data_IF_803362730518
#
_entry.id   IF_803362730518
#
_cell.length_a   1.000
_cell.length_b   1.000
_cell.length_c   1.000
_cell.angle_alpha   90.00
_cell.angle_beta   90.00
_cell.angle_gamma   90.00
#
_symmetry.space_group_name_H-M   'P 1'
#
loop_
_entity.id
_entity.type
_entity.pdbx_description
1 polymer ?
#
# COMPACT_ATOMS: atom_id res chain seq x y z
N UNK A 1 27.43 15.93 3.41
CA UNK A 1 27.69 16.67 4.84
C UNK A 1 26.59 15.20 5.91
N UNK A 2 27.74 14.11 6.92
CA UNK A 2 27.17 13.43 7.29
C UNK A 2 26.78 13.87 8.44
N UNK A 3 26.02 12.95 9.96
CA UNK A 3 25.46 13.62 10.52
C UNK A 3 26.84 13.60 11.74
N UNK A 4 27.86 14.19 12.71
CA UNK A 4 29.13 14.01 13.27
C UNK A 4 29.05 13.09 14.53
N UNK A 5 27.63 12.51 14.60
CA UNK A 5 27.54 11.45 16.05
C UNK A 5 27.05 10.36 15.60
N UNK A 6 27.18 9.83 14.35
CA UNK A 6 26.50 8.73 13.41
C UNK A 6 27.79 8.28 12.95
N UNK A 7 28.82 7.07 13.63
CA UNK A 7 30.43 7.26 13.25
C UNK A 7 30.15 5.82 12.20
N UNK A 8 29.06 4.80 12.04
CA UNK A 8 28.68 3.44 12.07
C UNK A 8 27.66 3.79 10.79
N UNK A 9 27.32 3.11 9.86
CA UNK A 9 26.24 3.04 8.73
C UNK A 9 25.08 2.16 10.05
N UNK A 10 23.81 3.18 10.43
CA UNK A 10 22.78 2.02 10.96
C UNK A 10 23.00 0.85 10.15
N UNK A 11 23.44 -0.08 10.24
CA UNK A 11 22.61 -1.61 9.64
C UNK A 11 21.65 -1.50 10.21
N UNK A 12 20.57 -1.76 9.71
CA UNK A 12 19.17 -2.48 9.70
C UNK A 12 19.48 -3.91 9.30
N UNK A 13 20.03 -4.46 10.59
CA UNK A 13 20.26 -5.85 10.76
C UNK A 13 19.13 -6.77 11.44
N UNK A 14 17.90 -6.12 11.07
CA UNK A 14 16.62 -6.74 11.51
C UNK A 14 16.47 -8.10 10.64
N UNK A 15 17.29 -8.96 10.17
CA UNK A 15 16.59 -10.09 9.55
C UNK A 15 16.15 -10.70 11.05
N UNK A 16 14.64 -10.73 11.18
CA UNK A 16 14.32 -12.19 11.83
C UNK A 16 14.08 -13.05 10.94
N UNK A 17 14.34 -14.01 10.94
CA UNK A 17 14.80 -15.13 10.56
C UNK A 17 13.46 -16.05 11.52
N UNK A 18 12.20 -15.89 11.62
CA UNK A 18 11.40 -16.72 12.61
C UNK A 18 11.41 -18.11 12.42
N UNK A 19 11.81 -19.08 13.12
CA UNK A 19 11.57 -19.94 13.17
C UNK A 19 9.92 -21.42 14.00
N UNK A 20 9.05 -21.29 12.92
CA UNK A 20 8.12 -21.61 13.94
C UNK A 20 7.77 -22.87 14.72
N UNK A 21 7.89 -22.84 16.05
CA UNK A 21 7.63 -23.91 17.25
C UNK A 21 6.40 -24.57 17.16
N UNK A 22 5.62 -24.03 16.57
CA UNK A 22 4.42 -24.90 16.74
C UNK A 22 3.87 -26.04 15.75
N UNK A 23 3.09 -26.74 16.15
CA UNK A 23 3.15 -28.27 15.04
C UNK A 23 3.17 -27.55 13.29
N UNK A 24 3.12 -28.37 12.68
CA UNK A 24 3.09 -28.59 11.42
C UNK A 24 2.05 -27.85 10.80
N UNK A 25 0.77 -28.27 11.00
CA UNK A 25 -0.33 -27.38 10.82
C UNK A 25 -0.84 -26.25 11.12
N UNK A 26 -0.09 -25.45 12.31
CA UNK A 26 -0.70 -23.86 12.99
C UNK A 26 0.18 -23.71 12.33
N UNK A 27 2.00 -23.80 12.25
CA UNK A 27 3.44 -22.86 10.77
C UNK A 27 2.20 -23.24 9.53
N UNK A 28 1.41 -24.35 8.91
CA UNK A 28 1.09 -23.49 7.53
C UNK A 28 0.04 -22.99 7.86
N UNK A 29 -0.67 -23.17 8.95
CA UNK A 29 -2.29 -21.79 9.06
C UNK A 29 -1.43 -20.58 8.91
N UNK A 30 -0.18 -20.21 9.51
CA UNK A 30 0.66 -19.07 10.45
C UNK A 30 0.84 -18.66 9.06
N UNK A 31 2.02 -19.32 7.79
CA UNK A 31 2.39 -18.81 6.62
C UNK A 31 1.68 -18.34 5.68
N UNK A 32 0.70 -18.73 5.44
CA UNK A 32 -0.44 -18.46 4.85
C UNK A 32 0.20 -17.10 4.12
N UNK A 33 -0.34 -16.73 2.63
CA UNK A 33 -0.03 -15.47 1.95
C UNK A 33 -0.63 -14.24 2.39
N UNK A 34 -1.55 -13.90 3.27
CA UNK A 34 -2.22 -12.66 3.39
C UNK A 34 -2.11 -12.88 5.15
N UNK A 35 -1.67 -13.34 6.06
CA UNK A 35 -1.35 -14.00 7.66
C UNK A 35 -0.02 -13.27 8.06
N UNK A 36 0.53 -13.81 7.03
CA UNK A 36 2.44 -13.86 8.22
C UNK A 36 3.00 -12.58 7.13
N UNK A 37 3.95 -12.19 8.27
CA UNK A 37 4.28 -10.83 7.68
C UNK A 37 6.13 -11.28 7.50
N UNK A 38 7.10 -12.19 8.38
CA UNK A 38 8.69 -12.88 8.44
C UNK A 38 8.20 -13.31 6.88
N UNK A 39 9.57 -13.75 6.87
CA UNK A 39 9.76 -14.94 5.49
C UNK A 39 9.63 -15.95 6.76
N UNK A 40 9.16 -16.99 6.72
CA UNK A 40 9.00 -18.56 7.22
C UNK A 40 10.44 -19.00 6.41
N UNK A 41 11.34 -19.22 6.93
CA UNK A 41 12.68 -20.86 6.70
C UNK A 41 11.58 -21.98 6.84
N UNK A 42 10.87 -21.92 5.91
CA UNK A 42 10.71 -23.88 5.74
C UNK A 42 11.93 -24.21 5.84
N UNK A 43 11.72 -25.86 6.78
CA UNK A 43 12.82 -26.36 7.08
C UNK A 43 13.32 -27.18 5.43
N UNK A 44 12.90 -27.03 4.44
CA UNK A 44 13.44 -27.34 3.18
C UNK A 44 14.59 -26.31 2.65
N UNK A 45 15.18 -27.25 2.59
CA UNK A 45 16.91 -26.60 2.27
C UNK A 45 16.58 -26.65 0.83
N UNK A 46 16.90 -25.71 0.11
CA UNK A 46 16.68 -25.24 -1.29
C UNK A 46 18.22 -25.46 -1.64
N UNK A 47 19.01 -26.49 -2.06
CA UNK A 47 19.61 -26.67 -2.33
C UNK A 47 20.42 -25.92 -3.70
N UNK A 48 20.08 -24.87 -4.25
CA UNK A 48 20.69 -24.23 -5.09
C UNK A 48 20.98 -22.80 -5.49
N UNK A 49 20.54 -21.95 -4.24
CA UNK A 49 20.38 -20.44 -4.38
C UNK A 49 21.31 -20.19 -3.22
N UNK A 50 22.54 -20.10 -3.62
CA UNK A 50 23.62 -19.14 -2.90
C UNK A 50 23.57 -17.71 -3.60
N UNK A 51 22.51 -17.20 -3.61
CA UNK A 51 22.41 -15.39 -3.52
C UNK A 51 21.59 -15.18 -2.17
N UNK A 52 22.29 -14.65 -1.16
CA UNK A 52 21.74 -13.41 -0.13
C UNK A 52 20.86 -12.27 -0.92
N UNK A 53 19.78 -13.19 -1.20
CA UNK A 53 18.11 -12.28 -1.91
C UNK A 53 18.10 -11.84 -0.14
N UNK A 54 17.92 -10.55 0.43
CA UNK A 54 17.57 -9.84 1.09
C UNK A 54 15.79 -10.72 1.68
N UNK A 55 15.66 -11.35 3.40
CA UNK A 55 14.89 -11.96 3.13
C UNK A 55 13.70 -10.51 2.81
N UNK A 56 12.53 -11.18 1.99
CA UNK A 56 11.67 -10.04 1.62
C UNK A 56 10.27 -10.59 2.48
N UNK A 57 10.00 -9.68 3.41
CA UNK A 57 9.00 -9.61 4.42
C UNK A 57 7.53 -9.76 3.56
N UNK A 58 6.66 -11.37 3.09
CA UNK A 58 5.85 -11.41 2.43
C UNK A 58 4.69 -10.27 2.72
N UNK A 59 4.50 -9.73 3.92
CA UNK A 59 3.80 -8.64 3.68
C UNK A 59 3.96 -7.62 3.04
N UNK A 60 5.34 -7.02 3.04
CA UNK A 60 5.87 -5.79 2.15
C UNK A 60 5.58 -5.81 0.81
N UNK A 61 6.00 -7.30 0.21
CA UNK A 61 5.14 -7.48 -1.01
C UNK A 61 4.20 -7.50 -1.47
N UNK A 62 3.54 -8.02 -0.47
CA UNK A 62 1.87 -8.40 -0.70
C UNK A 62 1.19 -6.46 -0.22
N UNK A 63 1.62 -5.71 0.78
CA UNK A 63 0.55 -4.97 1.30
C UNK A 63 1.52 -3.29 1.00
N UNK A 64 2.41 -3.38 0.90
CA UNK A 64 3.59 -2.07 0.58
C UNK A 64 3.34 -2.03 -0.79
N UNK A 65 3.80 -3.14 -1.84
CA UNK A 65 3.94 -2.96 -2.65
C UNK A 65 2.82 -2.67 -3.78
N UNK A 66 1.67 -2.90 -3.62
CA UNK A 66 0.41 -3.40 -3.64
C UNK A 66 -0.05 -1.47 -3.94
N UNK A 67 -0.18 -0.92 -2.73
CA UNK A 67 -0.17 0.68 -2.18
C UNK A 67 0.41 1.24 -2.86
N UNK A 68 2.34 1.18 -3.34
CA UNK A 68 2.68 1.98 -4.08
C UNK A 68 2.41 1.54 -5.74
N UNK A 69 2.36 0.54 -6.57
CA UNK A 69 1.49 0.31 -7.76
C UNK A 69 -0.01 1.04 -7.88
N UNK A 70 -0.92 1.16 -6.77
CA UNK A 70 -2.42 2.33 -6.33
C UNK A 70 -1.99 4.03 -6.96
N UNK A 71 -0.84 4.11 -6.03
CA UNK A 71 -0.19 5.32 -5.66
C UNK A 71 0.10 5.97 -7.88
N UNK A 72 1.35 5.01 -8.19
CA UNK A 72 2.01 5.23 -8.88
C UNK A 72 1.35 5.25 -10.20
N UNK A 73 0.09 4.44 -10.07
CA UNK A 73 -0.88 4.42 -11.41
C UNK A 73 -2.01 5.57 -11.27
N UNK A 74 -2.26 5.86 -9.96
CA UNK A 74 -2.95 7.05 -9.98
C UNK A 74 -2.06 8.51 -10.20
N UNK A 75 -0.71 8.90 -10.03
CA UNK A 75 -0.21 9.87 -10.54
C UNK A 75 0.25 9.52 -11.89
N UNK A 76 0.30 8.56 -12.71
CA UNK A 76 0.97 7.80 -14.23
C UNK A 76 -0.46 8.37 -14.78
N UNK A 77 -1.58 8.21 -14.13
CA UNK A 77 -2.75 8.40 -14.95
C UNK A 77 -2.97 10.05 -15.36
N UNK A 78 -2.78 10.54 -13.77
CA UNK A 78 -2.78 12.16 -14.04
C UNK A 78 -2.23 12.51 -14.63
N UNK A 79 -0.80 12.13 -15.12
CA UNK A 79 0.20 12.82 -15.36
C UNK A 79 0.66 12.86 -17.16
N UNK A 80 -0.51 11.55 -17.56
CA UNK A 80 -0.22 11.36 -19.02
C UNK A 80 -1.65 12.70 -19.32
N UNK A 81 -2.43 11.82 -18.41
CA UNK A 81 -3.84 13.21 -19.06
C UNK A 81 -3.39 14.52 -18.91
N UNK A 82 -2.77 14.75 -18.21
CA UNK A 82 -2.18 16.13 -18.44
C UNK A 82 -0.84 16.32 -19.62
N UNK A 83 -0.28 15.34 -19.97
CA UNK A 83 0.56 15.28 -21.21
C UNK A 83 0.00 15.14 -22.42
N UNK A 84 -1.15 14.58 -22.85
CA UNK A 84 -2.10 14.48 -23.65
C UNK A 84 -2.59 15.60 -23.94
N UNK A 85 -2.88 16.14 -22.82
CA UNK A 85 -4.08 17.73 -22.56
C UNK A 85 -3.22 18.81 -23.23
N UNK A 86 -1.30 18.92 -22.81
CA UNK A 86 -0.41 19.77 -23.75
C UNK A 86 -0.20 19.57 -24.57
N UNK A 87 0.31 18.16 -25.03
CA UNK A 87 0.94 18.15 -26.08
C UNK A 87 -0.04 17.33 -27.26
N UNK A 88 -1.56 17.21 -26.85
CA UNK A 88 -1.73 16.82 -27.56
C UNK A 88 -2.34 16.94 -29.45
N UNK A 89 -2.20 15.89 -30.30
CA UNK A 89 -2.91 16.91 -31.66
C UNK A 89 -4.07 17.62 -31.57
N UNK A 90 -3.96 19.17 -32.52
CA UNK A 90 -5.23 19.56 -32.70
C UNK A 90 -6.60 18.56 -32.73
N UNK A 91 -6.60 18.08 -33.93
CA UNK A 91 -7.58 17.08 -34.34
C UNK A 91 -8.30 16.27 -33.11
N UNK A 92 -7.44 15.87 -32.51
CA UNK A 92 -8.09 15.26 -30.83
C UNK A 92 -8.47 15.86 -30.23
N UNK A 93 -8.06 17.22 -30.03
CA UNK A 93 -8.63 18.00 -28.99
C UNK A 93 -10.30 18.64 -29.71
N UNK A 94 -10.25 18.57 -30.87
CA UNK A 94 -11.29 19.04 -31.81
C UNK A 94 -12.47 17.84 -31.18
N UNK A 95 -12.60 16.82 -31.05
CA UNK A 95 -12.92 15.53 -30.74
C UNK A 95 -14.20 16.07 -29.97
N UNK A 96 -15.42 15.67 -30.05
CA UNK A 96 -17.06 15.61 -29.13
C UNK A 96 -16.38 14.99 -27.90
N UNK A 97 -15.51 13.93 -28.08
CA UNK A 97 -15.50 12.82 -26.49
C UNK A 97 -14.22 13.92 -25.56
N UNK A 98 -13.26 14.69 -26.26
CA UNK A 98 -12.12 15.10 -25.42
C UNK A 98 -13.04 16.35 -24.90
N UNK A 99 -13.90 16.96 -26.03
CA UNK A 99 -14.47 18.12 -25.24
C UNK A 99 -15.64 17.80 -23.63
N UNK A 100 -16.23 17.05 -23.88
CA UNK A 100 -17.27 16.36 -22.93
C UNK A 100 -16.34 15.81 -22.35
N UNK A 101 -15.26 15.27 -21.78
CA UNK A 101 -14.28 14.21 -20.92
C UNK A 101 -13.68 15.95 -20.11
N UNK A 102 -12.92 16.91 -20.97
CA UNK A 102 -12.66 17.68 -20.47
C UNK A 102 -13.27 18.59 -19.47
N UNK A 103 -14.97 18.70 -20.09
CA UNK A 103 -15.69 19.85 -19.49
C UNK A 103 -16.25 19.35 -18.07
N UNK A 104 -16.54 17.91 -18.25
CA UNK A 104 -16.43 17.25 -16.84
C UNK A 104 -15.72 17.37 -15.96
N UNK A 105 -14.33 17.12 -16.69
CA UNK A 105 -13.03 17.03 -15.71
C UNK A 105 -12.92 18.55 -14.86
N UNK A 106 -13.15 19.53 -15.86
CA UNK A 106 -13.92 20.63 -15.35
C UNK A 106 -14.53 21.12 -14.07
N UNK A 107 -15.84 20.82 -14.28
CA UNK A 107 -16.71 20.26 -13.24
C UNK A 107 -16.68 19.79 -12.27
N UNK A 108 -16.09 18.45 -12.32
CA UNK A 108 -15.50 17.61 -10.85
C UNK A 108 -14.36 18.47 -10.32
N UNK A 109 -13.15 19.47 -11.03
CA UNK A 109 -12.38 19.98 -10.51
C UNK A 109 -12.59 21.54 -9.88
N UNK A 110 -13.13 22.05 -10.60
CA UNK A 110 -14.37 23.43 -9.94
C UNK A 110 -15.15 22.83 -9.24
N UNK A 111 -16.34 22.07 -8.74
CA UNK A 111 -17.58 22.04 -8.26
C UNK A 111 -16.74 21.71 -6.60
N UNK A 112 -17.40 22.70 -5.66
CA UNK A 112 -17.09 22.91 -4.32
C UNK A 112 -18.48 22.79 -3.89
N UNK A 113 -19.18 21.83 -2.73
CA UNK A 113 -19.58 21.78 -2.18
C UNK A 113 -19.94 22.81 -0.66
N UNK A 114 -20.84 23.86 -0.66
CA UNK A 114 -21.00 24.07 0.89
C UNK A 114 -21.60 23.48 1.65
N UNK A 115 -20.87 22.50 2.67
CA UNK A 115 -21.68 21.81 3.70
C UNK A 115 -22.04 22.84 5.22
N UNK A 116 -23.43 23.02 5.37
CA UNK A 116 -23.91 23.94 6.30
C UNK A 116 -23.20 23.35 7.54
N UNK A 117 -23.38 21.94 8.03
CA UNK A 117 -22.83 21.78 9.05
C UNK A 117 -21.30 21.95 9.48
N UNK A 118 -20.31 22.26 8.28
CA UNK A 118 -19.05 22.31 8.94
C UNK A 118 -18.66 23.68 8.88
N UNK A 119 -19.37 24.99 8.30
CA UNK A 119 -19.30 26.21 8.06
C UNK A 119 -17.65 26.41 7.56
N UNK A 120 -17.32 25.69 6.43
CA UNK A 120 -16.72 25.50 5.64
C UNK A 120 -16.68 25.30 4.19
N UNK A 121 -16.15 25.76 3.33
CA UNK A 121 -15.87 25.00 1.84
C UNK A 121 -15.78 24.07 1.41
N UNK A 122 -15.64 22.94 1.32
CA UNK A 122 -15.74 21.22 1.06
C UNK A 122 -14.56 21.75 -0.07
N UNK A 123 -13.85 20.68 -0.34
CA UNK A 123 -12.54 20.24 -1.10
C UNK A 123 -13.59 20.34 -2.49
N UNK A 124 -12.57 20.16 -3.50
CA UNK A 124 -13.32 19.90 -5.50
C UNK A 124 -13.78 18.54 -5.26
N UNK A 125 -15.18 18.37 -5.62
CA UNK A 125 -15.27 17.21 -5.85
C UNK A 125 -14.54 15.81 -6.74
N UNK A 126 -13.58 16.33 -7.82
CA UNK A 126 -12.55 15.50 -7.91
C UNK A 126 -11.94 14.56 -6.71
N UNK A 127 -11.25 16.00 -5.43
CA UNK A 127 -10.37 15.81 -4.53
C UNK A 127 -11.42 14.54 -3.96
N UNK A 128 -12.48 14.95 -3.46
CA UNK A 128 -13.44 14.05 -2.83
C UNK A 128 -13.37 12.55 -3.03
N UNK A 129 -13.61 12.45 -4.26
CA UNK A 129 -13.76 10.94 -5.23
C UNK A 129 -12.20 10.57 -5.26
N UNK A 130 -11.02 11.11 -5.28
CA UNK A 130 -9.77 10.91 -5.09
C UNK A 130 -9.52 9.82 -3.88
N UNK A 131 -10.06 10.35 -2.60
CA UNK A 131 -10.25 10.58 -1.94
C UNK A 131 -10.97 8.99 -1.43
N UNK A 132 -11.92 9.27 -1.52
CA UNK A 132 -12.54 7.92 -1.85
C UNK A 132 -12.39 6.38 -2.07
N UNK A 133 -11.99 6.94 -3.61
CA UNK A 133 -11.42 5.57 -4.16
C UNK A 133 -10.21 5.03 -3.37
N UNK A 134 -8.98 5.73 -3.18
CA UNK A 134 -8.33 5.62 -2.15
C UNK A 134 -8.78 4.65 -0.82
N UNK A 135 -9.79 5.40 -0.10
CA UNK A 135 -10.38 4.76 1.24
C UNK A 135 -10.94 3.60 0.79
N UNK A 136 -11.64 3.47 -0.04
CA UNK A 136 -11.94 2.13 -0.64
C UNK A 136 -11.01 0.74 -1.05
N UNK A 137 -9.68 1.34 -1.73
CA UNK A 137 -9.02 0.64 -1.56
C UNK A 137 -8.16 0.49 -1.12
N UNK A 138 -7.86 1.76 0.85
CA UNK A 138 -7.39 0.89 1.94
C UNK A 138 -8.11 -0.19 2.86
N UNK A 139 -9.02 0.36 2.58
CA UNK A 139 -10.15 -0.52 3.02
C UNK A 139 -10.72 -2.18 2.88
N UNK A 140 -10.39 -2.03 1.74
CA UNK A 140 -10.94 -3.52 0.62
C UNK A 140 -8.90 -4.28 1.41
N UNK A 141 -8.11 -3.93 1.23
CA UNK A 141 -6.83 -4.65 1.28
C UNK A 141 -6.52 -4.58 3.16
N UNK A 142 -7.51 -4.31 3.71
CA UNK A 142 -7.13 -4.08 5.40
C UNK A 142 -8.38 -4.86 5.71
N UNK A 143 -8.96 -5.17 5.37
CA UNK A 143 -10.42 -6.12 5.66
C UNK A 143 -10.75 -6.93 4.86
N UNK A 144 -10.37 -6.95 3.41
CA UNK A 144 -10.45 -8.33 2.76
C UNK A 144 -10.10 -9.35 2.87
N UNK A 145 -8.98 -9.47 3.40
CA UNK A 145 -7.97 -10.64 3.94
C UNK A 145 -8.73 -10.93 5.50
N UNK A 146 -8.67 -12.75 5.60
CA UNK A 146 -9.20 -13.08 6.87
C UNK A 146 -8.32 -13.85 6.96
N UNK A 147 -7.77 -14.04 8.46
CA UNK A 147 -8.62 -13.60 9.88
C UNK A 147 -7.84 -11.68 10.47
N UNK A 148 -8.73 -11.41 11.02
CA UNK A 148 -7.90 -9.73 11.44
C UNK A 148 -7.34 -9.88 13.01
N UNK A 149 -7.41 -11.00 13.76
CA UNK A 149 -6.60 -11.57 14.93
C UNK A 149 -6.03 -12.67 15.01
N UNK A 150 -5.08 -12.87 15.37
CA UNK A 150 -4.14 -14.24 15.88
C UNK A 150 -5.50 -14.98 16.58
N UNK A 151 -5.96 -16.21 16.51
CA UNK A 151 -6.74 -17.84 17.26
C UNK A 151 -5.84 -17.81 18.57
N UNK A 152 -5.30 -16.91 19.13
CA UNK A 152 -4.33 -17.46 20.07
C UNK A 152 -4.81 -17.70 21.52
N UNK A 153 -4.81 -18.81 22.10
CA UNK A 153 -4.82 -19.62 23.26
C UNK A 153 -3.89 -19.41 24.35
N UNK A 154 -4.55 -20.10 25.75
CA UNK A 154 -3.44 -20.17 26.77
C UNK A 154 -2.24 -20.90 26.65
N UNK A 155 -1.97 -21.71 25.50
CA UNK A 155 -1.36 -22.61 25.14
C UNK A 155 -1.07 -22.18 23.44
N UNK A 156 -1.24 -21.57 22.77
CA UNK A 156 -0.88 -21.73 21.42
C UNK A 156 -0.63 -19.86 21.33
N UNK A 157 0.35 -19.48 20.84
CA UNK A 157 0.74 -17.96 20.38
C UNK A 157 1.47 -18.19 19.46
N UNK A 158 0.76 -17.26 18.10
CA UNK A 158 1.02 -16.83 17.36
C UNK A 158 1.85 -15.75 16.90
N UNK A 159 2.04 -15.10 18.04
CA UNK A 159 2.55 -13.81 18.24
C UNK A 159 1.53 -12.45 18.43
N UNK A 160 2.20 -11.29 19.24
CA UNK A 160 1.43 -10.53 19.97
C UNK A 160 1.11 -9.39 18.99
N UNK A 161 1.71 -9.01 17.63
CA UNK A 161 1.08 -8.43 16.40
C UNK A 161 -0.26 -8.67 15.85
N UNK A 162 -1.41 -8.28 15.90
CA UNK A 162 -2.46 -8.71 14.95
C UNK A 162 -2.53 -8.59 13.54
N UNK A 163 -2.55 -9.62 12.38
CA UNK A 163 -2.87 -8.83 11.01
C UNK A 163 -2.81 -7.79 10.58
N UNK A 164 -4.24 -7.48 11.22
CA UNK A 164 -4.78 -6.29 10.84
C UNK A 164 -3.78 -5.21 10.98
N UNK A 165 -2.95 -5.37 12.24
CA UNK A 165 -2.35 -4.10 12.10
C UNK A 165 -0.80 -4.01 11.63
N UNK A 166 -0.24 -5.30 11.44
CA UNK A 166 0.70 -5.55 10.45
C UNK A 166 0.53 -4.73 9.15
N UNK A 167 -1.04 -5.07 8.66
CA UNK A 167 -1.35 -4.98 7.34
C UNK A 167 -1.30 -3.43 7.25
N UNK A 168 -1.93 -3.05 8.24
CA UNK A 168 -1.60 -1.23 8.00
C UNK A 168 -0.63 -0.32 7.96
N UNK A 169 -0.16 -1.02 9.09
CA UNK A 169 1.15 -0.41 8.85
C UNK A 169 2.50 -0.55 7.73
N UNK A 170 2.31 -2.06 7.07
CA UNK A 170 3.34 -1.87 5.72
C UNK A 170 2.26 -0.93 4.47
N UNK A 171 1.15 -0.68 4.64
CA UNK A 171 0.43 0.06 3.63
C UNK A 171 1.07 1.64 4.28
N UNK A 172 0.89 1.83 5.56
CA UNK A 172 1.50 3.62 6.16
C UNK A 172 2.72 3.72 5.46
N UNK A 173 3.70 2.79 5.71
CA UNK A 173 5.14 2.88 5.58
C UNK A 173 5.16 2.78 3.97
N UNK A 174 4.27 2.40 3.18
CA UNK A 174 4.55 2.47 1.71
C UNK A 174 3.92 4.40 1.20
N UNK A 175 2.67 4.68 1.73
CA UNK A 175 2.68 6.23 1.73
C UNK A 175 3.58 6.94 1.92
N UNK A 176 4.43 7.00 3.32
CA UNK A 176 6.00 7.68 3.49
C UNK A 176 6.37 8.44 1.96
N UNK A 177 7.27 7.80 1.33
CA UNK A 177 7.47 8.37 0.37
C UNK A 177 6.55 9.69 -0.28
N UNK A 178 5.48 9.99 -0.73
CA UNK A 178 4.58 10.49 -1.33
C UNK A 178 4.21 11.69 -0.02
N UNK A 179 4.24 11.57 1.14
CA UNK A 179 3.66 12.85 2.04
C UNK A 179 4.87 13.19 2.99
N UNK A 180 5.82 12.61 2.60
CA UNK A 180 6.78 13.37 2.99
C UNK A 180 7.98 14.57 1.92
#
# INVERSE_FOLDING_TARGET
MGLPWLDQPVMLHSSRADHCTLTPEQCAYRDAHWRYWYASMLPYKWPYVNRVFINRYQSDHVYALNTIYFLCATVGVFSLLHLISKYGPQSFKRTTIWRRSTTVGRYLAYQCFQLPVLRSSTSSLGVILLVSAGAVFFLAMTLGPQPYYWPNTETVSYGGSPPIATRSGWMALALLPFVL
#
